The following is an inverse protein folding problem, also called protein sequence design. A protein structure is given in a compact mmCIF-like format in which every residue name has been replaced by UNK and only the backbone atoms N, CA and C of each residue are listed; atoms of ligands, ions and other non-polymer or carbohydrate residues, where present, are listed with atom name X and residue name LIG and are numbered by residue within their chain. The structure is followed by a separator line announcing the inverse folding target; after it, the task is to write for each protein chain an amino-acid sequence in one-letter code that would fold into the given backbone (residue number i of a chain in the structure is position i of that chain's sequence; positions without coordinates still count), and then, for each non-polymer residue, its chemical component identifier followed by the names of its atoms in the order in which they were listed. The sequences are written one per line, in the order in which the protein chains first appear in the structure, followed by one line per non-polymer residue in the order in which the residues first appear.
data_IF_128183348243
#
_entry.id   IF_128183348243
#
_cell.length_a   1.000
_cell.length_b   1.000
_cell.length_c   1.000
_cell.angle_alpha   90.00
_cell.angle_beta   90.00
_cell.angle_gamma   90.00
#
_symmetry.space_group_name_H-M   'P 1'
#
loop_
_entity.id
_entity.type
_entity.pdbx_description
1 polymer ?
#
# COMPACT_ATOMS: atom_id res chain seq x y z
N UNK A 1 -1.37 -1.47 -18.35
CA UNK A 1 0.30 -1.63 -18.08
C UNK A 1 0.96 -2.59 -18.23
N UNK A 2 1.45 -3.43 -19.19
CA UNK A 2 2.18 -4.14 -18.38
C UNK A 2 3.91 -4.28 -17.55
N UNK A 3 3.69 -5.40 -17.26
CA UNK A 3 5.18 -5.49 -16.09
C UNK A 3 6.43 -4.96 -16.98
N UNK A 4 6.64 -5.52 -18.15
CA UNK A 4 7.70 -4.89 -18.80
C UNK A 4 7.88 -3.68 -18.96
N UNK A 5 6.67 -2.90 -19.57
CA UNK A 5 6.59 -1.27 -19.71
C UNK A 5 7.00 -0.89 -18.11
N UNK A 6 6.34 -1.08 -17.27
CA UNK A 6 7.02 -0.82 -16.02
C UNK A 6 8.38 -1.09 -15.87
N UNK A 7 8.70 -1.93 -16.45
CA UNK A 7 10.35 -1.83 -16.20
C UNK A 7 11.05 -1.05 -16.80
N UNK A 8 10.79 -0.69 -18.15
CA UNK A 8 11.47 0.01 -18.87
C UNK A 8 11.00 1.86 -18.34
N UNK A 9 9.98 2.02 -17.67
CA UNK A 9 9.79 3.26 -17.20
C UNK A 9 10.39 3.31 -15.76
N UNK A 10 10.64 2.24 -15.02
CA UNK A 10 11.78 2.61 -14.05
C UNK A 10 12.81 1.97 -13.77
N UNK A 11 13.76 2.24 -14.58
CA UNK A 11 14.93 1.80 -14.84
C UNK A 11 16.39 1.80 -13.73
N UNK A 12 15.99 2.93 -13.19
CA UNK A 12 16.75 3.52 -11.84
C UNK A 12 16.24 3.94 -10.59
N UNK A 13 16.66 4.25 -9.37
CA UNK A 13 16.01 5.26 -8.43
C UNK A 13 15.39 6.31 -9.02
N UNK A 14 15.73 7.20 -9.42
CA UNK A 14 15.78 8.27 -9.95
C UNK A 14 14.28 8.43 -10.84
N UNK A 15 14.02 7.62 -12.01
CA UNK A 15 12.72 7.34 -12.59
C UNK A 15 11.96 7.08 -11.61
N UNK A 16 11.86 5.95 -10.76
CA UNK A 16 11.10 5.25 -9.94
C UNK A 16 10.73 6.81 -8.69
N UNK A 17 11.55 7.72 -8.63
CA UNK A 17 11.18 8.82 -7.86
C UNK A 17 10.20 9.63 -8.63
N UNK A 18 10.63 10.18 -9.96
CA UNK A 18 9.47 10.43 -10.76
C UNK A 18 8.51 9.71 -11.30
N UNK A 19 8.38 8.64 -10.78
CA UNK A 19 7.26 7.96 -11.48
C UNK A 19 6.27 8.34 -10.08
N UNK A 20 6.99 7.84 -8.70
CA UNK A 20 5.94 8.13 -8.00
C UNK A 20 5.26 9.75 -7.67
N UNK A 21 6.06 10.42 -7.98
CA UNK A 21 6.17 11.52 -8.25
C UNK A 21 4.60 12.07 -9.37
N UNK A 22 5.07 11.65 -10.24
CA UNK A 22 3.85 11.48 -11.21
C UNK A 22 2.36 11.01 -10.71
N UNK A 23 2.27 10.15 -9.83
CA UNK A 23 0.98 9.82 -9.18
C UNK A 23 0.90 10.09 -7.89
N UNK A 24 1.21 11.34 -7.51
CA UNK A 24 1.18 12.33 -6.38
C UNK A 24 1.33 11.15 -5.12
N UNK A 25 2.30 10.02 -5.26
CA UNK A 25 2.74 9.68 -4.19
C UNK A 25 3.67 9.97 -3.14
N UNK A 26 4.60 10.78 -4.01
CA UNK A 26 5.53 11.61 -2.94
C UNK A 26 5.12 13.10 -3.73
N UNK A 27 4.95 13.85 -3.19
CA UNK A 27 5.14 15.52 -3.14
C UNK A 27 6.19 15.84 -4.27
N UNK A 28 6.19 17.15 -5.02
CA UNK A 28 7.19 17.45 -5.72
C UNK A 28 7.60 18.39 -4.42
N UNK A 29 7.47 18.97 -3.69
CA UNK A 29 7.84 19.93 -2.59
C UNK A 29 7.86 19.55 -1.45
N UNK A 30 9.10 19.91 -0.29
CA UNK A 30 8.86 19.23 1.37
C UNK A 30 9.03 20.89 2.36
N UNK A 31 8.60 21.10 3.47
CA UNK A 31 8.96 22.22 3.81
C UNK A 31 10.00 21.65 5.18
N UNK A 32 10.89 22.29 5.23
CA UNK A 32 11.74 21.87 6.16
C UNK A 32 11.46 22.32 7.44
N UNK A 33 11.80 22.33 8.57
CA UNK A 33 11.45 22.51 9.90
C UNK A 33 11.37 24.09 10.42
N UNK A 34 12.19 24.75 9.57
CA UNK A 34 12.17 26.46 9.81
C UNK A 34 10.98 26.58 8.72
N UNK A 35 10.30 25.89 8.19
CA UNK A 35 9.26 26.49 7.29
C UNK A 35 9.51 26.95 5.92
N UNK A 36 10.81 26.75 5.65
CA UNK A 36 11.21 27.21 3.81
C UNK A 36 11.39 25.86 3.20
N UNK A 37 10.39 26.22 1.80
CA UNK A 37 10.07 25.37 0.83
C UNK A 37 11.44 24.68 0.53
N UNK A 38 11.32 22.76 0.34
CA UNK A 38 12.84 22.27 -0.29
C UNK A 38 12.27 21.62 -1.22
N UNK A 39 13.42 21.15 -2.08
CA UNK A 39 13.81 20.79 -3.33
C UNK A 39 14.54 19.61 -3.29
N UNK A 40 14.01 18.28 -3.94
CA UNK A 40 14.78 17.29 -4.34
C UNK A 40 16.12 17.42 -4.91
N UNK A 41 16.91 16.96 -4.83
CA UNK A 41 18.17 16.82 -5.47
C UNK A 41 19.18 15.20 -5.26
N UNK A 42 18.93 14.51 -6.35
CA UNK A 42 19.20 13.30 -5.87
C UNK A 42 18.11 12.64 -5.10
N UNK A 43 18.59 11.29 -4.13
CA UNK A 43 17.13 10.88 -3.32
C UNK A 43 17.07 11.85 -1.46
N UNK A 44 17.34 13.28 -1.65
CA UNK A 44 17.26 13.92 -0.30
C UNK A 44 16.35 15.37 -0.98
N UNK A 45 15.52 15.75 -0.08
CA UNK A 45 15.11 17.11 -0.11
C UNK A 45 15.97 17.77 0.44
N UNK A 46 16.72 19.38 -0.03
CA UNK A 46 17.55 20.15 0.28
C UNK A 46 16.71 21.72 0.62
N UNK A 47 17.18 22.09 1.52
CA UNK A 47 16.76 23.90 1.62
C UNK A 47 17.81 24.40 0.78
N UNK A 48 17.18 25.38 -0.11
CA UNK A 48 18.41 25.83 -1.01
C UNK A 48 18.91 27.56 -0.63
N UNK A 49 18.32 28.04 0.79
CA UNK A 49 18.48 28.97 1.46
C UNK A 49 19.82 28.70 1.82
N UNK A 50 20.65 29.27 2.22
CA UNK A 50 22.06 29.34 2.40
C UNK A 50 22.37 29.73 4.06
N UNK A 51 21.14 30.07 4.30
CA UNK A 51 21.56 30.61 6.32
C UNK A 51 20.69 28.95 6.59
N UNK A 52 20.06 27.83 6.01
CA UNK A 52 19.28 27.09 6.21
C UNK A 52 20.11 25.36 6.02
N UNK A 53 20.47 25.51 4.75
CA UNK A 53 20.50 23.96 4.27
C UNK A 53 20.30 22.86 4.72
N UNK A 54 19.08 22.62 5.16
CA UNK A 54 19.02 21.65 6.09
C UNK A 54 18.60 20.29 5.25
N UNK A 55 18.41 19.38 4.82
CA UNK A 55 18.02 18.33 4.60
C UNK A 55 17.39 17.28 4.81
N UNK A 56 16.60 16.60 4.63
CA UNK A 56 15.48 15.33 4.81
C UNK A 56 15.50 14.01 3.77
N UNK A 57 15.38 13.22 4.09
CA UNK A 57 15.24 11.74 3.41
C UNK A 57 14.31 11.75 2.60
N UNK A 58 13.97 11.32 1.49
CA UNK A 58 12.94 11.38 0.63
C UNK A 58 11.57 10.89 1.05
N UNK A 59 11.66 9.89 1.98
CA UNK A 59 10.79 8.88 2.82
C UNK A 59 9.73 9.96 3.74
N UNK A 60 10.56 11.36 4.15
CA UNK A 60 10.22 11.96 5.50
C UNK A 60 8.42 13.07 4.69
N UNK A 61 7.23 12.63 5.76
CA UNK A 61 6.30 13.56 5.56
C UNK A 61 5.58 13.00 4.10
N UNK A 62 5.67 11.59 3.66
CA UNK A 62 4.68 10.98 3.04
C UNK A 62 4.51 9.16 2.73
N UNK A 63 3.44 9.03 1.84
CA UNK A 63 2.87 7.55 2.97
C UNK A 63 4.66 6.77 2.72
N UNK A 64 5.68 6.61 2.71
CA UNK A 64 7.09 6.24 2.16
C UNK A 64 7.47 6.21 3.38
N UNK A 65 7.14 6.69 4.38
CA UNK A 65 7.60 7.31 5.86
C UNK A 65 8.06 5.71 6.38
N UNK A 66 9.27 5.74 6.90
CA UNK A 66 9.53 4.25 8.11
C UNK A 66 10.02 2.97 6.95
N UNK A 67 9.48 3.49 5.62
CA UNK A 67 10.02 2.15 5.11
C UNK A 67 11.60 2.15 4.43
N UNK A 68 12.01 0.80 4.44
CA UNK A 68 13.43 0.24 4.30
C UNK A 68 13.82 -0.13 2.86
N UNK A 69 12.54 -0.11 2.12
CA UNK A 69 12.30 -1.10 0.75
C UNK A 69 13.10 0.15 -0.21
N UNK A 70 14.04 -0.63 -1.38
CA UNK A 70 14.32 0.19 -2.48
C UNK A 70 12.99 1.02 -3.17
N UNK A 71 13.43 2.29 -3.72
CA UNK A 71 12.00 2.94 -4.10
C UNK A 71 11.47 1.78 -5.05
N UNK A 72 12.56 1.12 -6.43
CA UNK A 72 12.06 0.65 -7.04
C UNK A 72 11.21 -0.72 -7.19
N UNK A 73 12.00 -1.53 -5.84
CA UNK A 73 11.15 -2.78 -5.07
C UNK A 73 9.74 -2.25 -5.14
N UNK A 74 9.14 -0.93 -4.38
CA UNK A 74 7.84 -0.48 -3.84
C UNK A 74 7.17 -0.33 -5.01
N UNK A 75 7.61 0.18 -6.47
CA UNK A 75 6.98 0.40 -7.46
C UNK A 75 6.31 -1.05 -8.05
N UNK A 76 7.32 -2.00 -7.91
CA UNK A 76 7.23 -3.55 -8.48
C UNK A 76 6.02 -3.75 -7.35
N UNK A 77 6.30 -3.88 -6.16
CA UNK A 77 5.22 -4.37 -5.54
C UNK A 77 4.15 -3.82 -5.54
N UNK A 78 3.91 -2.52 -5.78
CA UNK A 78 2.22 -1.90 -5.60
C UNK A 78 1.50 -3.09 -7.36
N UNK A 79 2.44 -2.52 -8.17
CA UNK A 79 2.32 -3.46 -9.40
C UNK A 79 1.61 -4.90 -9.23
N UNK A 80 2.50 -5.95 -8.64
CA UNK A 80 2.29 -7.10 -8.06
C UNK A 80 1.09 -6.91 -7.39
N UNK A 81 0.93 -6.37 -6.26
CA UNK A 81 -0.09 -6.11 -5.46
C UNK A 81 -1.78 -5.81 -6.22
N UNK A 82 -1.53 -5.09 -7.28
CA UNK A 82 -2.79 -5.41 -8.15
C UNK A 82 -2.74 -5.74 -8.84
N UNK A 83 -2.08 -6.71 -9.24
CA UNK A 83 -2.32 -7.74 -10.45
C UNK A 83 -2.41 -9.52 -9.40
N UNK A 84 -3.06 -9.15 -8.32
CA UNK A 84 -3.18 -10.68 -7.15
C UNK A 84 -1.33 -11.31 -7.29
N UNK A 85 -0.76 -10.70 -7.55
CA UNK A 85 0.62 -11.89 -7.24
C UNK A 85 1.53 -11.01 -5.70
N UNK A 86 0.72 -11.40 -4.94
CA UNK A 86 0.97 -11.41 -3.69
C UNK A 86 2.15 -12.24 -2.98
N UNK A 87 2.15 -13.55 -3.23
CA UNK A 87 2.51 -14.70 -2.65
C UNK A 87 3.96 -14.23 -2.30
N UNK A 88 4.25 -14.70 -1.09
CA UNK A 88 5.62 -14.43 -0.44
C UNK A 88 6.41 -15.04 -0.96
N UNK A 89 6.58 -16.06 -2.07
CA UNK A 89 7.61 -16.67 -2.48
C UNK A 89 7.70 -16.19 -3.98
N UNK A 90 6.68 -15.36 -4.76
CA UNK A 90 6.99 -14.24 -5.39
C UNK A 90 7.57 -13.70 -5.24
N UNK A 91 7.42 -12.31 -4.64
CA UNK A 91 7.91 -11.40 -3.56
C UNK A 91 8.88 -11.80 -3.06
N UNK A 92 9.31 -12.51 -2.56
CA UNK A 92 10.52 -12.90 -2.22
C UNK A 92 11.68 -13.20 -3.81
N UNK A 93 11.70 -14.14 -4.39
CA UNK A 93 12.24 -14.61 -5.92
C UNK A 93 12.13 -13.21 -6.85
N UNK A 94 11.46 -12.24 -7.27
CA UNK A 94 11.01 -11.70 -8.35
C UNK A 94 11.56 -10.19 -7.63
N UNK A 95 10.94 -9.64 -6.02
CA UNK A 95 11.34 -8.50 -5.63
C UNK A 95 12.68 -7.96 -4.71
N UNK A 96 13.17 -9.79 -4.29
CA UNK A 96 13.80 -10.17 -3.03
C UNK A 96 13.68 -9.21 -1.88
N UNK A 97 12.16 -9.11 -1.55
CA UNK A 97 11.61 -8.67 -0.18
C UNK A 97 11.29 -9.93 0.37
N UNK A 98 11.79 -9.62 1.87
CA UNK A 98 11.64 -10.32 3.11
C UNK A 98 9.93 -11.15 3.71
N UNK A 99 9.43 -11.58 4.45
CA UNK A 99 8.07 -12.40 4.39
C UNK A 99 7.97 -11.41 5.16
N UNK A 100 8.19 -10.28 6.49
CA UNK A 100 7.57 -9.80 7.04
C UNK A 100 7.36 -8.34 6.31
N UNK A 101 8.19 -7.68 5.72
CA UNK A 101 7.86 -6.94 4.94
C UNK A 101 6.90 -7.00 3.77
N UNK A 102 6.85 -8.15 3.31
CA UNK A 102 5.66 -8.55 2.39
C UNK A 102 4.71 -8.45 3.32
N UNK A 103 4.09 -8.73 4.38
CA UNK A 103 2.72 -8.74 5.47
C UNK A 103 2.68 -7.47 4.95
N UNK A 104 3.81 -6.62 5.41
CA UNK A 104 3.49 -5.02 5.95
C UNK A 104 3.05 -4.51 4.95
N UNK A 105 3.68 -4.46 4.13
CA UNK A 105 3.49 -3.67 2.53
C UNK A 105 2.21 -4.28 2.00
N UNK A 106 1.63 -5.35 2.01
CA UNK A 106 -0.27 -5.82 1.64
C UNK A 106 -0.77 -5.30 2.67
N UNK A 107 -0.83 -5.11 4.09
CA UNK A 107 -1.55 -4.28 5.39
C UNK A 107 -0.99 -2.51 4.94
N UNK A 108 -0.75 -2.22 4.39
CA UNK A 108 -0.14 -0.78 3.98
C UNK A 108 -1.05 -0.70 3.05
N UNK A 109 -1.20 -1.49 2.11
CA UNK A 109 -1.73 -1.14 0.65
C UNK A 109 -3.35 -1.25 1.09
N UNK A 110 -3.95 -2.44 1.88
CA UNK A 110 -5.57 -2.65 2.06
C UNK A 110 -5.47 -1.32 3.43
N UNK A 111 -4.90 -0.76 4.00
CA UNK A 111 -5.41 0.53 4.69
C UNK A 111 -5.45 1.71 3.92
N UNK A 112 -4.71 2.08 2.53
CA UNK A 112 -5.40 2.77 1.64
C UNK A 112 -6.45 2.70 0.98
N UNK A 113 -6.86 1.21 0.71
CA UNK A 113 -7.76 1.03 0.17
C UNK A 113 -9.40 0.87 1.22
N UNK A 114 -9.41 0.81 2.39
CA UNK A 114 -10.43 1.15 3.58
C UNK A 114 -10.49 2.67 3.73
N UNK A 115 -9.05 3.42 3.94
CA UNK A 115 -9.30 5.06 3.95
C UNK A 115 -10.14 5.56 2.69
N UNK A 116 -9.87 5.01 1.30
CA UNK A 116 -10.79 5.54 0.29
C UNK A 116 -11.94 5.49 0.49
N UNK A 117 -12.32 4.08 0.73
CA UNK A 117 -13.47 3.56 1.57
C UNK A 117 -14.26 4.45 1.92
N UNK A 118 -14.14 4.72 2.88
CA UNK A 118 -14.60 5.32 4.13
C UNK A 118 -14.66 6.99 3.63
N UNK A 119 -13.44 7.67 3.05
CA UNK A 119 -13.66 8.70 2.31
C UNK A 119 -14.86 8.90 1.41
N UNK A 120 -15.52 7.57 0.75
CA UNK A 120 -16.53 8.12 -0.28
C UNK A 120 -17.20 7.82 0.52
N UNK A 121 -18.57 8.70 0.87
CA UNK A 121 -19.52 8.99 1.60
C UNK A 121 -21.10 7.26 1.29
N UNK A 122 -20.49 6.59 0.31
CA UNK A 122 -21.13 5.50 -0.13
C UNK A 122 -21.47 3.82 0.80
N UNK A 123 -20.98 4.34 2.09
CA UNK A 123 -21.12 3.31 2.81
C UNK A 123 -21.87 2.40 2.89
N UNK A 124 -22.86 2.49 2.13
CA UNK A 124 -24.60 1.79 2.76
C UNK A 124 -24.51 0.91 1.92
N UNK A 125 -24.39 -0.19 2.22
CA UNK A 125 -24.60 -1.81 1.82
C UNK A 125 -25.91 -2.13 2.02
N UNK A 126 -26.78 -2.02 0.20
CA UNK A 126 -28.26 -2.46 -0.11
C UNK A 126 -28.49 -1.23 -0.37
N UNK A 127 -29.99 -0.96 -0.54
CA UNK A 127 -30.88 0.43 -1.17
C UNK A 127 -32.24 0.04 -0.91
N UNK A 128 -33.00 0.24 -1.40
CA UNK A 128 -34.75 0.27 -1.13
C UNK A 128 -34.77 -0.94 -1.98
N UNK A 129 -35.59 -2.18 -1.75
CA UNK A 129 -35.65 -2.98 -2.35
C UNK A 129 -34.44 -4.37 -2.83
N UNK A 130 -33.15 -4.02 -2.10
CA UNK A 130 -32.07 -4.55 -2.13
C UNK A 130 -31.87 -5.39 -1.03
N UNK A 131 -32.04 -6.73 -1.30
CA UNK A 131 -31.88 -8.20 -0.48
C UNK A 131 -30.27 -8.20 -0.22
N UNK A 132 -29.58 -7.86 0.77
CA UNK A 132 -28.27 -8.23 1.34
C UNK A 132 -28.23 -9.55 2.15
N UNK A 133 -27.66 -9.75 1.65
CA UNK A 133 -26.85 -11.58 1.73
C UNK A 133 -25.67 -11.33 2.50
N UNK A 134 -25.58 -11.68 3.69
CA UNK A 134 -23.97 -11.35 5.25
C UNK A 134 -23.63 -12.58 5.17
N UNK A 135 -22.42 -13.60 4.30
CA UNK A 135 -22.50 -14.54 4.49
C UNK A 135 -21.12 -15.06 5.58
N UNK A 136 -21.89 -15.65 6.72
CA UNK A 136 -20.56 -15.45 7.96
C UNK A 136 -20.01 -16.65 7.53
N UNK A 137 -18.71 -16.71 6.88
CA UNK A 137 -17.32 -17.90 7.13
C UNK A 137 -16.95 -18.10 8.66
N UNK A 138 -17.42 -19.50 8.46
CA UNK A 138 -16.50 -19.81 9.79
C UNK A 138 -15.38 -20.09 9.77
N UNK A 139 -14.73 -19.00 10.09
CA UNK A 139 -12.95 -20.13 9.84
C UNK A 139 -12.29 -20.18 11.27
N UNK A 140 -12.20 -21.59 11.62
CA UNK A 140 -11.96 -21.85 13.02
C UNK A 140 -10.55 -22.49 12.73
N UNK A 141 -9.38 -22.03 13.17
CA UNK A 141 -8.56 -22.44 13.48
C UNK A 141 -8.25 -23.67 14.42
N UNK A 142 -7.51 -24.66 14.27
CA UNK A 142 -7.34 -25.56 15.78
C UNK A 142 -6.14 -25.25 16.98
N UNK A 143 -6.55 -25.38 18.15
CA UNK A 143 -5.42 -25.20 19.03
C UNK A 143 -4.44 -26.34 19.00
N UNK A 144 -3.49 -26.19 18.86
CA UNK A 144 -2.17 -27.33 18.54
C UNK A 144 -2.63 -28.05 17.78
N UNK A 145 -3.24 -28.34 16.59
CA UNK A 145 -3.68 -28.81 15.42
C UNK A 145 -4.61 -30.08 16.20
N UNK A 146 -4.98 -30.21 17.41
CA UNK A 146 -5.59 -31.38 17.54
C UNK A 146 -7.28 -31.01 17.95
N UNK A 147 -7.98 -32.28 17.91
CA UNK A 147 -9.29 -31.78 18.64
C UNK A 147 -10.43 -31.83 17.23
N UNK A 148 -11.34 -31.67 17.25
CA UNK A 148 -12.90 -32.28 16.27
C UNK A 148 -12.53 -31.16 15.06
N UNK A 149 -12.40 -31.63 14.01
CA UNK A 149 -13.05 -30.85 12.50
C UNK A 149 -14.20 -30.55 12.62
N UNK A 150 -14.42 -28.93 13.12
CA UNK A 150 -15.49 -28.37 12.47
C UNK A 150 -15.72 -28.04 10.58
N UNK A 151 -16.31 -28.21 10.26
CA UNK A 151 -16.66 -28.15 8.94
C UNK A 151 -16.40 -26.57 8.76
N UNK A 152 -16.21 -25.85 7.70
CA UNK A 152 -16.55 -24.51 7.10
C UNK A 152 -18.23 -24.59 6.95
N UNK A 153 -18.96 -24.00 7.70
CA UNK A 153 -20.54 -23.93 7.68
C UNK A 153 -20.55 -22.39 7.35
N UNK A 154 -21.09 -21.97 5.85
CA UNK A 154 -21.76 -20.68 5.81
C UNK A 154 -22.56 -21.13 5.98
N UNK A 155 -23.08 -20.04 6.99
CA UNK A 155 -24.29 -19.53 7.58
C UNK A 155 -24.94 -18.11 6.89
N UNK A 156 -26.17 -18.21 6.06
CA UNK A 156 -26.61 -16.98 5.62
C UNK A 156 -27.49 -16.52 6.65
N UNK A 157 -27.34 -15.14 7.26
CA UNK A 157 -27.82 -14.71 7.79
C UNK A 157 -29.20 -13.40 7.13
N UNK A 158 -30.46 -13.59 7.12
CA UNK A 158 -31.36 -13.00 6.15
C UNK A 158 -31.76 -11.84 6.84
N UNK A 159 -31.11 -10.13 6.87
CA UNK A 159 -31.72 -9.56 7.65
C UNK A 159 -32.83 -8.49 6.39
N UNK A 160 -33.40 -8.23 6.47
CA UNK A 160 -34.66 -6.93 6.31
C UNK A 160 -34.08 -6.28 6.76
N UNK A 161 -33.12 -4.78 6.09
CA UNK A 161 -33.68 -3.27 6.43
C UNK A 161 -34.53 -2.78 5.61
N UNK A 162 -35.67 -2.16 6.69
CA UNK A 162 -36.62 -1.44 6.03
C UNK A 162 -36.71 0.19 5.38
#
# INVERSE_FOLDING_TARGET
MHFKDLLTQVPDINAGIQFLQSKNIIEMTNTCDNGHEMFLKGSRWRCQRRDCRKEKGIRVNNWLNGSRLPINSIVYFIYSWAHELTSMTYCKRELGIGKNAVVDWNNYLREVCVWRMESNNNNQVGGPNIIVEIDESLFVRRKNNAGRILGTSTMGVWWYMP
#
